data_IF_313709010815
#
_entry.id   IF_313709010815
#
_cell.length_a   1.000
_cell.length_b   1.000
_cell.length_c   1.000
_cell.angle_alpha   90.00
_cell.angle_beta   90.00
_cell.angle_gamma   90.00
#
_symmetry.space_group_name_H-M   'P 1'
#
loop_
_entity.id
_entity.type
_entity.pdbx_description
1 polymer ?
#
# COMPACT_ATOMS: atom_id res chain seq x y z
N UNK A 1 -5.93 14.17 0.15
CA UNK A 1 -4.99 12.62 0.31
C UNK A 1 -3.69 12.42 -0.29
N UNK A 2 -2.66 12.02 0.45
CA UNK A 2 -1.10 11.81 -0.13
C UNK A 2 -0.53 10.97 0.61
N UNK A 3 0.64 10.26 -0.19
CA UNK A 3 1.47 9.22 0.62
C UNK A 3 2.21 9.90 0.99
N UNK A 4 2.53 9.67 2.30
CA UNK A 4 3.77 10.66 2.96
C UNK A 4 5.06 9.87 3.38
N UNK A 5 4.98 8.35 2.95
CA UNK A 5 6.04 7.68 3.15
C UNK A 5 5.89 6.50 2.51
N UNK A 6 6.61 5.61 1.62
CA UNK A 6 5.97 4.81 0.89
C UNK A 6 7.36 3.72 0.53
N UNK A 7 7.57 2.39 1.14
CA UNK A 7 8.51 1.33 1.12
C UNK A 7 8.48 0.07 0.15
N UNK A 8 8.94 -0.37 -0.61
CA UNK A 8 8.75 -1.82 -1.07
C UNK A 8 9.19 -2.55 -0.38
N UNK A 9 8.17 -3.93 0.02
CA UNK A 9 8.68 -4.93 0.89
C UNK A 9 8.04 -6.18 0.40
N UNK A 10 8.29 -7.33 1.21
CA UNK A 10 7.96 -8.46 0.60
C UNK A 10 7.97 -9.10 1.58
N UNK A 11 6.73 -9.73 2.15
CA UNK A 11 6.25 -10.15 3.35
C UNK A 11 4.94 -10.66 3.09
N UNK A 12 4.92 -12.47 3.25
CA UNK A 12 4.27 -13.05 3.31
C UNK A 12 2.54 -12.59 4.86
N UNK A 13 1.60 -12.25 3.88
CA UNK A 13 0.64 -11.93 4.69
C UNK A 13 -0.53 -12.68 4.91
N UNK A 14 -1.07 -14.18 5.51
CA UNK A 14 -2.37 -14.11 5.33
C UNK A 14 -2.49 -15.18 4.53
N UNK A 15 -1.50 -15.64 3.51
CA UNK A 15 -1.82 -16.13 2.28
C UNK A 15 -2.33 -15.15 0.91
N UNK A 16 -1.58 -14.08 1.72
CA UNK A 16 -1.43 -12.88 0.56
C UNK A 16 0.13 -12.09 0.54
N UNK A 17 0.40 -11.38 -0.12
CA UNK A 17 1.66 -10.60 -0.46
C UNK A 17 1.85 -9.43 0.08
N UNK A 18 2.19 -9.08 1.15
CA UNK A 18 2.23 -6.86 1.16
C UNK A 18 3.61 -6.58 0.35
N UNK A 19 3.56 -6.05 -0.43
CA UNK A 19 4.55 -5.53 -1.58
C UNK A 19 4.71 -4.19 -1.18
N UNK A 20 3.69 -3.24 -0.48
CA UNK A 20 4.48 -2.06 -0.31
C UNK A 20 3.66 -1.78 1.55
N UNK A 21 4.27 -1.25 2.04
CA UNK A 21 4.43 -0.27 3.49
C UNK A 21 4.03 1.21 3.56
N UNK A 22 3.17 1.79 3.63
CA UNK A 22 3.01 2.93 3.70
C UNK A 22 2.16 4.14 4.57
N UNK A 23 2.54 5.57 4.74
CA UNK A 23 1.86 6.45 5.74
C UNK A 23 1.01 6.99 4.81
N UNK A 24 -0.39 7.43 5.11
CA UNK A 24 -1.24 8.38 4.73
C UNK A 24 -1.76 9.56 4.83
N UNK A 25 -1.62 11.14 4.45
CA UNK A 25 -2.58 11.58 4.83
C UNK A 25 -3.72 11.66 4.06
N UNK A 26 -4.97 11.45 5.12
CA UNK A 26 -6.51 10.76 4.33
C UNK A 26 -7.11 12.30 4.29
N UNK A 27 -6.84 13.23 5.55
CA UNK A 27 -7.25 14.44 5.01
C UNK A 27 -6.33 15.38 5.52
N UNK A 28 -5.83 16.82 5.77
CA UNK A 28 -4.91 17.68 6.31
C UNK A 28 -5.27 17.07 8.06
N UNK A 29 -6.24 16.61 8.23
CA UNK A 29 -6.54 16.75 9.95
C UNK A 29 -6.14 15.06 10.55
N UNK A 30 -5.99 14.45 9.29
CA UNK A 30 -5.84 12.71 9.56
C UNK A 30 -4.93 12.23 8.93
N UNK A 31 -3.92 11.41 10.07
CA UNK A 31 -2.97 10.41 9.09
C UNK A 31 -2.98 9.63 9.55
N UNK A 32 -2.54 8.27 9.15
CA UNK A 32 -2.93 6.80 9.16
C UNK A 32 -1.47 6.17 9.03
N UNK A 33 -0.75 5.87 9.39
CA UNK A 33 0.45 4.96 9.35
C UNK A 33 0.58 3.30 9.46
N UNK A 34 1.46 3.01 8.78
CA UNK A 34 1.61 1.77 8.38
C UNK A 34 0.80 0.63 7.94
N UNK A 35 -0.23 1.25 6.51
CA UNK A 35 -0.46 0.89 5.66
C UNK A 35 0.09 -0.45 4.99
N UNK A 36 -0.99 -1.04 4.27
CA UNK A 36 0.27 -1.84 3.59
C UNK A 36 -1.21 -2.65 2.31
N UNK A 37 0.13 -2.50 1.22
CA UNK A 37 -0.50 -2.80 -0.31
C UNK A 37 -0.30 -3.98 -0.49
N UNK A 38 -1.16 -4.85 -0.26
CA UNK A 38 -1.21 -6.09 -0.50
C UNK A 38 -1.79 -6.75 -1.98
N UNK A 39 -0.65 -7.71 -2.68
CA UNK A 39 -1.24 -8.52 -3.54
C UNK A 39 -2.44 -9.85 -3.55
N UNK A 40 -3.02 -9.82 -3.71
CA UNK A 40 -4.36 -10.95 -3.59
C UNK A 40 -3.88 -11.97 -4.46
N UNK A 41 -4.57 -13.44 -4.27
CA UNK A 41 -4.16 -14.77 -5.01
C UNK A 41 -4.54 -14.28 -6.28
N UNK A 42 -5.53 -13.53 -6.61
CA UNK A 42 -6.02 -13.63 -7.85
C UNK A 42 -4.87 -12.05 -8.46
N UNK A 43 -4.34 -11.86 -8.14
CA UNK A 43 -3.52 -10.53 -8.62
C UNK A 43 -3.91 -9.18 -8.46
N UNK A 44 -5.14 -9.41 -7.92
CA UNK A 44 -5.59 -7.74 -7.02
C UNK A 44 -4.94 -7.35 -6.29
N UNK A 45 -4.39 -5.80 -6.13
CA UNK A 45 -3.90 -5.06 -5.26
C UNK A 45 -5.18 -4.40 -4.28
N UNK A 46 -5.04 -4.67 -2.93
CA UNK A 46 -5.58 -3.87 -2.18
C UNK A 46 -5.10 -3.46 -0.73
N UNK A 47 -5.75 -2.02 -0.39
CA UNK A 47 -4.93 -1.67 0.97
C UNK A 47 -5.39 -2.42 2.43
N UNK A 48 -4.42 -2.28 3.31
CA UNK A 48 -5.05 -2.59 4.46
C UNK A 48 -4.26 -1.76 5.67
N UNK A 49 -5.25 -1.54 6.52
CA UNK A 49 -5.22 -0.55 7.89
C UNK A 49 -4.54 -2.14 8.58
N UNK A 50 -2.88 -1.28 9.39
CA UNK A 50 -2.29 -2.29 10.47
C UNK A 50 -3.56 -2.67 11.90
N UNK A 51 -3.09 -3.60 12.69
CA UNK A 51 -3.50 -4.43 12.95
C UNK A 51 -3.27 -4.17 14.27
N UNK A 52 -3.84 -3.97 15.45
CA UNK A 52 -3.31 -4.07 17.04
C UNK A 52 -3.72 -4.82 17.12
N UNK A 53 -2.96 -6.23 18.15
CA UNK A 53 -3.53 -7.36 18.23
C UNK A 53 -4.38 -7.73 17.26
N UNK A 54 -5.58 -8.63 17.94
CA UNK A 54 -6.61 -8.96 17.00
C UNK A 54 -7.57 -7.91 16.46
N UNK A 55 -7.64 -6.50 16.39
CA UNK A 55 -8.16 -5.88 15.97
C UNK A 55 -7.72 -4.90 14.50
N UNK A 56 -8.68 -4.73 13.92
CA UNK A 56 -7.95 -3.42 12.82
C UNK A 56 -7.80 -2.44 13.09
N UNK A 57 -7.32 -1.47 13.12
CA UNK A 57 -6.95 0.14 13.60
C UNK A 57 -7.82 0.80 12.56
N UNK A 58 -8.01 0.64 11.35
CA UNK A 58 -9.25 1.19 10.86
C UNK A 58 -10.00 0.34 9.46
N UNK A 59 -10.90 0.42 8.77
CA UNK A 59 -11.81 0.72 7.70
C UNK A 59 -12.33 1.17 7.13
N UNK A 60 -12.61 1.26 5.69
CA UNK A 60 -12.65 2.05 5.15
C UNK A 60 -13.92 1.66 4.25
N UNK A 61 -15.22 2.63 4.00
CA UNK A 61 -16.16 2.27 2.74
C UNK A 61 -15.47 1.71 1.26
N UNK A 62 -16.26 0.98 0.71
CA UNK A 62 -15.31 0.44 -0.58
C UNK A 62 -14.58 1.71 -1.86
N UNK A 63 -15.58 2.86 -1.92
CA UNK A 63 -15.38 3.78 -2.70
C UNK A 63 -13.85 4.60 -1.82
N UNK A 64 -13.95 4.60 -0.77
CA UNK A 64 -12.71 5.13 0.06
C UNK A 64 -11.44 3.94 -0.33
N UNK A 65 -11.23 2.82 0.18
CA UNK A 65 -10.46 1.89 0.14
C UNK A 65 -9.97 2.04 -1.83
N UNK A 66 -10.78 1.90 -2.80
CA UNK A 66 -10.54 1.79 -3.57
C UNK A 66 -9.58 3.20 -4.59
N UNK A 67 -10.02 4.19 -4.04
CA UNK A 67 -8.85 5.72 -3.80
C UNK A 67 -8.05 5.25 -3.31
N UNK A 68 -7.79 4.96 -2.09
CA UNK A 68 -6.13 4.49 -1.69
C UNK A 68 -5.55 3.69 -2.10
N UNK A 69 -6.22 2.82 -3.00
CA UNK A 69 -5.59 1.59 -3.40
C UNK A 69 -5.08 2.05 -4.62
N UNK A 70 -5.91 2.63 -5.05
CA UNK A 70 -5.29 3.46 -6.59
C UNK A 70 -4.42 4.21 -6.38
N UNK A 71 -4.00 4.74 -5.38
CA UNK A 71 -2.65 5.82 -5.02
C UNK A 71 -1.46 5.02 -4.59
N UNK A 72 -1.64 4.18 -4.16
CA UNK A 72 -0.65 3.37 -3.07
C UNK A 72 -0.22 2.26 -4.52
N UNK A 73 -1.17 2.14 -5.80
CA UNK A 73 -0.41 0.99 -6.89
C UNK A 73 0.27 1.93 -7.69
N UNK A 74 -0.26 3.43 -7.97
CA UNK A 74 -0.08 4.20 -8.94
C UNK A 74 1.94 4.87 -8.16
N UNK A 75 1.83 4.59 -6.80
CA UNK A 75 3.11 4.77 -6.59
C UNK A 75 4.40 3.45 -6.63
N UNK A 76 3.45 2.83 -6.02
CA UNK A 76 4.40 1.16 -6.33
C UNK A 76 5.04 1.02 -7.63
N UNK A 77 4.17 1.41 -9.20
CA UNK A 77 4.38 1.16 -10.34
C UNK A 77 5.50 2.06 -10.72
N UNK A 78 5.84 3.67 -10.04
CA UNK A 78 6.20 4.61 -10.82
C UNK A 78 7.65 4.19 -10.16
N UNK A 79 7.87 3.57 -9.01
CA UNK A 79 9.35 2.81 -8.17
C UNK A 79 9.89 1.62 -8.68
N UNK A 80 9.03 0.94 -8.95
CA UNK A 80 9.34 -0.31 -9.65
C UNK A 80 9.62 -0.16 -11.27
N UNK A 81 9.00 0.79 -11.89
CA UNK A 81 9.20 1.58 -13.35
C UNK A 81 10.95 1.73 -13.06
N UNK A 82 11.06 2.52 -12.30
CA UNK A 82 12.18 3.33 -12.32
C UNK A 82 13.54 2.55 -12.34
N UNK A 83 13.11 1.43 -11.25
CA UNK A 83 14.29 0.18 -10.59
C UNK A 83 14.53 -0.61 -12.15
N UNK A 84 13.34 -0.86 -12.64
CA UNK A 84 13.98 -1.66 -14.47
C UNK A 84 14.17 -1.23 -15.17
N UNK A 85 14.41 0.16 -14.78
CA UNK A 85 15.65 1.13 -15.96
C UNK A 85 17.00 1.22 -15.43
N UNK A 86 17.38 1.27 -14.27
CA UNK A 86 18.40 1.15 -13.88
C UNK A 86 19.56 -0.38 -13.64
N UNK A 87 18.46 -1.53 -14.40
CA UNK A 87 19.35 -3.15 -14.03
C UNK A 87 19.68 -2.82 -15.38
N UNK A 88 18.90 -1.98 -16.44
CA UNK A 88 19.82 -2.35 -18.17
C UNK A 88 20.10 -1.37 -18.40
N UNK A 89 20.87 -0.52 -17.34
CA UNK A 89 21.73 0.35 -18.28
C UNK A 89 23.37 -0.27 -17.49
N UNK A 90 23.31 -1.07 -17.08
CA UNK A 90 24.85 -1.68 -16.22
C UNK A 90 25.57 -3.06 -17.39
#
# INVERSE_FOLDING_TARGET
MQILDFKLIDEQSGGHRAIACFDLELTPEVRLYGLRLLKMRDGRLLTFAPQSGYRRVATFAAPLAERITKLATDQFEAMTADGDNTDRAA
#
